data_IF_799993746377
#
_entry.id   IF_799993746377
#
_cell.length_a   1.000
_cell.length_b   1.000
_cell.length_c   1.000
_cell.angle_alpha   90.00
_cell.angle_beta   90.00
_cell.angle_gamma   90.00
#
_symmetry.space_group_name_H-M   'P 1'
#
loop_
_entity.id
_entity.type
_entity.pdbx_description
1 polymer ?
#
# COMPACT_ATOMS: atom_id res chain seq x y z
N UNK A 1 -18.99 30.55 -3.25
CA UNK A 1 -17.78 30.63 -3.41
C UNK A 1 -17.24 28.79 -3.68
N UNK A 2 -17.51 29.36 -4.87
CA UNK A 2 -17.42 28.24 -5.61
C UNK A 2 -15.64 27.09 -5.50
N UNK A 3 -15.64 25.86 -4.87
CA UNK A 3 -14.40 25.33 -4.70
C UNK A 3 -14.40 24.26 -6.40
N UNK A 4 -13.43 25.42 -6.68
CA UNK A 4 -12.59 24.93 -8.23
C UNK A 4 -12.72 22.86 -8.51
N UNK A 5 -13.00 22.26 -8.60
CA UNK A 5 -12.92 20.98 -8.83
C UNK A 5 -11.76 20.71 -9.97
N UNK A 6 -10.40 20.58 -8.99
CA UNK A 6 -9.67 20.03 -9.52
C UNK A 6 -9.41 18.83 -10.13
N UNK A 7 -9.40 18.39 -11.95
CA UNK A 7 -9.43 17.51 -12.49
C UNK A 7 -8.45 17.09 -12.86
N UNK A 8 -7.88 15.55 -12.19
CA UNK A 8 -7.12 14.60 -12.36
C UNK A 8 -7.12 14.05 -13.14
N UNK A 9 -6.31 14.95 -14.61
CA UNK A 9 -6.58 13.95 -15.91
C UNK A 9 -5.34 12.72 -15.73
N UNK A 10 -5.87 11.25 -15.65
CA UNK A 10 -5.67 10.59 -15.96
C UNK A 10 -5.43 9.57 -17.71
N UNK A 11 -3.59 10.33 -17.79
CA UNK A 11 -2.60 10.34 -18.74
C UNK A 11 -3.06 8.58 -19.15
N UNK A 12 -3.73 8.74 -20.37
CA UNK A 12 -3.80 7.44 -21.29
C UNK A 12 -2.64 7.27 -21.73
N UNK A 13 -1.77 6.24 -21.84
CA UNK A 13 -0.34 6.24 -22.75
C UNK A 13 0.81 5.59 -21.77
N UNK A 14 1.75 4.63 -22.52
CA UNK A 14 2.61 4.26 -21.67
C UNK A 14 3.55 5.36 -21.24
N UNK A 15 3.71 6.93 -20.57
CA UNK A 15 4.58 7.70 -19.57
C UNK A 15 5.30 6.50 -18.53
N UNK A 16 6.77 7.04 -18.75
CA UNK A 16 7.50 6.89 -17.81
C UNK A 16 7.21 6.92 -16.39
N UNK A 17 7.27 5.68 -15.32
CA UNK A 17 6.83 5.83 -14.56
C UNK A 17 7.38 7.36 -13.73
N UNK A 18 5.94 7.88 -12.99
CA UNK A 18 6.40 8.98 -12.34
C UNK A 18 7.02 8.98 -11.16
N UNK A 19 7.79 9.69 -10.87
CA UNK A 19 8.95 9.52 -9.33
C UNK A 19 8.34 11.21 -9.18
N UNK A 20 7.95 10.95 -7.62
CA UNK A 20 7.96 11.94 -7.08
C UNK A 20 8.46 12.10 -5.57
N UNK A 21 9.55 13.16 -5.53
CA UNK A 21 10.26 13.43 -4.42
C UNK A 21 9.00 14.09 -2.85
N UNK A 22 9.15 13.42 -2.23
CA UNK A 22 8.59 13.52 -1.08
C UNK A 22 8.85 12.99 0.72
N UNK A 23 7.92 13.38 1.27
CA UNK A 23 8.68 13.06 3.06
C UNK A 23 7.73 12.42 3.24
N UNK A 24 7.99 11.16 4.34
CA UNK A 24 7.15 10.14 4.86
C UNK A 24 7.51 10.71 6.53
N UNK A 25 6.43 10.48 7.07
CA UNK A 25 6.63 10.35 8.47
C UNK A 25 6.52 9.09 9.31
N UNK A 26 7.28 8.80 9.88
CA UNK A 26 8.13 7.81 10.93
C UNK A 26 7.51 8.21 12.21
N UNK A 27 7.23 6.93 12.59
CA UNK A 27 6.64 7.06 15.05
C UNK A 27 8.52 6.91 15.05
N UNK A 28 8.83 8.00 15.94
CA UNK A 28 10.09 7.33 16.45
C UNK A 28 10.58 6.22 17.10
N UNK A 29 11.58 5.83 17.02
CA UNK A 29 12.04 4.62 17.05
C UNK A 29 12.60 5.03 18.70
N UNK A 30 13.01 3.86 19.69
CA UNK A 30 13.18 3.92 21.35
C UNK A 30 14.26 4.85 21.40
N UNK A 31 15.08 4.46 20.30
CA UNK A 31 16.51 5.33 21.08
C UNK A 31 16.16 6.69 20.56
N UNK A 32 15.66 7.11 19.72
CA UNK A 32 15.00 8.75 19.57
C UNK A 32 13.71 9.17 20.04
N UNK A 33 13.61 8.55 21.25
CA UNK A 33 12.34 9.30 22.01
C UNK A 33 11.06 8.46 21.38
N UNK A 34 10.89 7.52 20.97
CA UNK A 34 9.79 6.58 20.73
C UNK A 34 9.49 5.98 21.93
N UNK A 35 8.07 5.44 22.50
CA UNK A 35 7.46 4.83 23.16
C UNK A 35 7.73 3.21 23.03
N UNK A 36 7.38 2.94 24.23
CA UNK A 36 7.74 1.17 24.56
C UNK A 36 6.45 0.81 24.71
N UNK A 37 5.49 1.14 25.12
CA UNK A 37 4.38 1.27 25.30
C UNK A 37 3.03 2.16 24.81
N UNK A 38 2.19 1.72 24.03
CA UNK A 38 1.13 2.15 22.99
C UNK A 38 -0.22 2.19 23.62
N UNK A 39 -0.75 2.88 23.86
CA UNK A 39 -2.16 3.00 24.06
C UNK A 39 -3.72 3.78 23.19
N UNK A 40 -3.59 2.98 22.86
CA UNK A 40 -4.75 3.44 21.45
C UNK A 40 -5.37 3.80 21.78
N UNK A 41 -5.83 5.21 21.26
CA UNK A 41 -7.15 6.08 21.19
C UNK A 41 -7.22 6.72 21.97
N UNK A 42 -5.85 7.33 22.70
CA UNK A 42 -5.43 8.44 23.74
C UNK A 42 -4.98 9.35 22.90
N UNK A 43 -5.06 10.64 23.64
CA UNK A 43 -4.31 11.72 23.21
C UNK A 43 -2.71 11.51 23.04
N UNK A 44 -1.95 10.59 24.34
CA UNK A 44 -0.63 10.29 23.74
C UNK A 44 -0.70 9.78 22.54
N UNK A 45 -1.50 9.29 22.24
CA UNK A 45 -1.26 8.20 20.64
C UNK A 45 -1.06 8.99 19.93
N UNK A 46 -2.80 10.03 19.72
CA UNK A 46 -2.44 11.28 18.49
C UNK A 46 -1.36 12.09 18.51
N UNK A 47 -0.63 12.38 19.58
CA UNK A 47 0.45 13.39 19.88
C UNK A 47 1.77 12.80 19.21
N UNK A 48 2.07 11.95 18.77
CA UNK A 48 3.80 10.80 18.94
C UNK A 48 4.18 11.74 17.94
N UNK A 49 5.23 11.93 18.48
CA UNK A 49 6.24 12.64 17.20
C UNK A 49 6.59 11.78 16.65
N UNK A 50 6.78 12.25 15.25
CA UNK A 50 7.58 11.78 13.81
C UNK A 50 8.64 12.47 13.58
N UNK A 51 9.20 11.31 12.69
CA UNK A 51 10.54 11.50 11.72
C UNK A 51 10.50 12.03 10.60
N UNK A 52 10.50 12.85 9.88
CA UNK A 52 10.18 12.86 8.23
C UNK A 52 11.73 12.60 7.30
N UNK A 53 11.46 11.42 6.86
CA UNK A 53 12.81 10.86 5.34
C UNK A 53 11.74 11.35 4.13
N UNK A 54 12.82 12.00 3.42
CA UNK A 54 13.16 12.53 2.15
C UNK A 54 13.16 10.80 1.61
N UNK A 55 12.33 11.25 0.81
CA UNK A 55 11.99 9.70 -0.03
C UNK A 55 11.39 9.74 -1.95
N UNK A 56 11.61 9.08 -2.56
CA UNK A 56 11.22 9.18 -3.88
C UNK A 56 10.63 8.01 -4.12
N UNK A 57 8.96 8.66 -4.42
CA UNK A 57 7.66 7.74 -4.54
C UNK A 57 7.21 7.19 -5.69
N UNK A 58 7.74 6.27 -6.57
CA UNK A 58 7.56 5.71 -8.14
C UNK A 58 5.72 5.25 -8.35
N UNK A 59 5.55 5.75 -9.22
CA UNK A 59 4.01 5.47 -9.69
C UNK A 59 4.08 4.20 -10.73
N UNK A 60 3.30 2.80 -10.33
CA UNK A 60 3.72 1.73 -11.09
C UNK A 60 2.82 1.94 -12.27
N UNK A 61 1.75 2.38 -12.72
CA UNK A 61 0.31 2.71 -13.24
C UNK A 61 0.98 2.12 -14.44
N UNK A 62 0.52 1.30 -15.35
CA UNK A 62 0.84 1.31 -16.51
C UNK A 62 2.47 0.43 -16.80
N UNK A 63 2.88 -0.01 -16.03
CA UNK A 63 4.16 -0.51 -16.02
C UNK A 63 4.53 -1.83 -15.51
N UNK A 64 2.79 -2.03 -14.52
CA UNK A 64 2.70 -3.51 -13.49
C UNK A 64 3.56 -4.98 -14.22
N UNK A 65 3.61 -5.06 -15.70
CA UNK A 65 4.27 -5.88 -15.81
C UNK A 65 6.30 -5.85 -15.83
N UNK A 66 6.76 -5.08 -15.55
CA UNK A 66 8.08 -5.03 -15.36
C UNK A 66 8.33 -5.55 -13.70
N UNK A 67 7.46 -5.70 -12.80
CA UNK A 67 7.12 -6.05 -11.61
C UNK A 67 6.95 -7.50 -11.66
N UNK A 68 7.48 -8.37 -10.57
CA UNK A 68 7.85 -10.21 -10.66
C UNK A 68 8.57 -10.47 -9.38
N UNK A 69 8.22 -11.78 -9.01
CA UNK A 69 8.36 -12.19 -8.01
C UNK A 69 10.11 -12.37 -7.48
N UNK A 70 10.53 -12.48 -8.49
CA UNK A 70 12.04 -12.70 -8.67
C UNK A 70 13.09 -11.51 -8.34
N UNK A 71 12.71 -10.36 -8.70
CA UNK A 71 13.45 -8.77 -8.98
C UNK A 71 12.55 -7.93 -8.02
N UNK A 72 11.74 -8.07 -7.40
CA UNK A 72 10.97 -7.23 -6.40
C UNK A 72 10.20 -8.40 -5.56
N UNK A 73 10.43 -9.00 -5.26
CA UNK A 73 9.33 -9.90 -4.39
C UNK A 73 8.21 -10.00 -4.67
N UNK A 74 7.46 -9.08 -5.31
CA UNK A 74 6.08 -8.80 -5.38
C UNK A 74 5.58 -9.00 -6.86
N UNK A 75 4.46 -9.52 -7.35
CA UNK A 75 3.68 -9.09 -8.87
C UNK A 75 2.44 -8.22 -8.23
N UNK A 76 1.99 -7.32 -9.53
CA UNK A 76 0.57 -6.95 -9.51
C UNK A 76 0.10 -8.38 -10.38
N UNK A 77 -1.41 -8.72 -10.01
CA UNK A 77 -2.24 -9.54 -11.03
C UNK A 77 -3.37 -9.56 -10.68
N UNK A 78 -4.04 -8.86 -12.11
CA UNK A 78 -5.12 -8.60 -11.87
C UNK A 78 -6.10 -9.47 -12.11
N UNK A 79 -6.86 -10.02 -10.95
CA UNK A 79 -7.85 -10.97 -10.31
C UNK A 79 -9.26 -10.69 -9.45
N UNK A 80 -9.78 -11.32 -9.89
CA UNK A 80 -11.34 -11.40 -9.33
C UNK A 80 -11.69 -12.49 -8.30
N UNK A 81 -11.31 -11.64 -7.02
CA UNK A 81 -11.42 -12.79 -5.92
C UNK A 81 -12.84 -13.41 -5.86
N UNK A 82 -12.98 -14.77 -5.01
CA UNK A 82 -14.34 -15.42 -4.97
C UNK A 82 -15.16 -15.10 -3.72
N UNK A 83 -14.61 -14.45 -2.97
CA UNK A 83 -14.81 -14.17 -1.74
C UNK A 83 -14.92 -12.44 -1.68
N UNK A 84 -16.44 -11.88 -1.82
CA UNK A 84 -16.20 -10.50 -1.68
C UNK A 84 -16.80 -10.00 0.07
N UNK A 85 -17.17 -10.91 0.65
CA UNK A 85 -18.23 -10.17 2.11
C UNK A 85 -17.56 -10.61 3.02
N UNK A 86 -16.33 -11.46 3.22
CA UNK A 86 -15.62 -11.39 3.91
C UNK A 86 -16.20 -12.19 5.69
N UNK A 87 -17.37 -12.70 5.40
CA UNK A 87 -18.14 -12.26 6.63
C UNK A 87 -17.94 -13.93 7.47
N UNK A 88 -17.65 -15.16 6.82
CA UNK A 88 -17.34 -16.40 7.45
C UNK A 88 -16.20 -16.41 7.50
N UNK A 89 -15.52 -16.93 8.48
CA UNK A 89 -13.66 -17.09 8.86
C UNK A 89 -13.48 -18.54 8.37
N UNK A 90 -14.21 -19.23 8.44
CA UNK A 90 -14.23 -20.74 7.89
C UNK A 90 -14.14 -20.40 6.22
N UNK A 91 -14.57 -19.91 5.94
CA UNK A 91 -14.67 -19.83 4.01
C UNK A 91 -13.48 -18.91 3.99
N UNK A 92 -13.00 -18.16 4.44
CA UNK A 92 -12.05 -17.28 4.54
C UNK A 92 -10.79 -17.95 4.64
N UNK A 93 -10.69 -18.65 5.70
CA UNK A 93 -9.72 -19.67 5.58
C UNK A 93 -9.50 -20.74 4.46
N UNK A 94 -10.93 -21.12 3.56
CA UNK A 94 -10.23 -22.43 2.84
C UNK A 94 -10.22 -21.58 1.84
N UNK A 95 -11.28 -20.65 1.00
CA UNK A 95 -11.30 -20.13 -0.13
C UNK A 95 -10.31 -18.99 -0.79
N UNK A 96 -9.96 -17.81 0.45
CA UNK A 96 -8.96 -16.92 -0.06
C UNK A 96 -7.48 -17.57 -0.19
N UNK A 97 -7.10 -18.80 0.54
CA UNK A 97 -6.14 -19.49 0.75
C UNK A 97 -5.61 -20.09 -0.31
N UNK A 98 -6.77 -21.07 -0.66
CA UNK A 98 -6.78 -21.98 -1.57
C UNK A 98 -6.55 -21.21 -3.79
N UNK A 99 -7.37 -20.19 -3.18
CA UNK A 99 -7.49 -19.19 -4.78
C UNK A 99 -6.04 -18.44 -4.34
N UNK A 100 -5.34 -18.13 -3.60
CA UNK A 100 -3.74 -17.08 -3.43
C UNK A 100 -2.75 -18.40 -4.29
N UNK A 101 -2.90 -19.38 -3.22
CA UNK A 101 -1.79 -20.23 -3.28
C UNK A 101 -2.19 -20.55 -4.86
N UNK A 102 -3.11 -21.22 -5.71
CA UNK A 102 -3.13 -21.39 -7.29
C UNK A 102 -2.78 -20.11 -7.79
N UNK A 103 -2.99 -18.77 -7.38
CA UNK A 103 -2.48 -17.57 -8.26
C UNK A 103 -1.22 -17.66 -8.13
N UNK A 104 -0.71 -17.78 -7.42
CA UNK A 104 1.11 -18.32 -7.29
C UNK A 104 1.96 -18.93 -8.15
N UNK A 105 1.02 -20.02 -8.53
CA UNK A 105 1.16 -21.25 -9.28
C UNK A 105 1.14 -21.03 -10.64
N UNK A 106 0.41 -20.43 -10.98
CA UNK A 106 -0.03 -19.95 -12.38
C UNK A 106 0.65 -18.65 -13.03
N UNK A 107 1.50 -18.13 -12.00
CA UNK A 107 1.91 -16.78 -12.47
C UNK A 107 3.28 -16.86 -12.36
#
# INVERSE_FOLDING_TARGET
>A
MERSGETIDVATGPSRPTVVDTQLNYYLELVDGGVSIQYTGTAGDKRRPWKRTAVQITDIRGCESDYDLDKQGFRLVQHHSREQVFADEAKIRTDVYEETKQLLMDT
#
